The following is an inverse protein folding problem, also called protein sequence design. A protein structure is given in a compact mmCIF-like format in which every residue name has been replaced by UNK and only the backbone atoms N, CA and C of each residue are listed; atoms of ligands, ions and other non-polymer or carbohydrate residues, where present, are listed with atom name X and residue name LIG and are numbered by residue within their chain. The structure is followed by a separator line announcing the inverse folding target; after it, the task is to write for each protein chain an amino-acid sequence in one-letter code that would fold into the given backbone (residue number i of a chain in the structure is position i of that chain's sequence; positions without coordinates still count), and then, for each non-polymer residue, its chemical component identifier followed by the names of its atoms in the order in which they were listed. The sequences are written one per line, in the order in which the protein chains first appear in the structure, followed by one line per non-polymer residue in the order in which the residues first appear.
data_IF_172400266812
#
_entry.id   IF_172400266812
#
_cell.length_a   1.000
_cell.length_b   1.000
_cell.length_c   1.000
_cell.angle_alpha   90.00
_cell.angle_beta   90.00
_cell.angle_gamma   90.00
#
_symmetry.space_group_name_H-M   'P 1'
#
loop_
_entity.id
_entity.type
_entity.pdbx_description
1 polymer ?
#
# COMPACT_ATOMS: atom_id res chain seq x y z
N UNK A 1 -7.12 12.05 -21.44
CA UNK A 1 -6.58 11.97 -19.82
C UNK A 1 -6.84 11.09 -19.08
N UNK A 2 -6.15 9.49 -18.82
CA UNK A 2 -7.11 8.39 -18.06
C UNK A 2 -6.34 7.90 -17.30
N UNK A 3 -6.90 7.40 -16.06
CA UNK A 3 -6.03 6.57 -15.36
C UNK A 3 -6.13 5.38 -15.19
N UNK A 4 -5.42 4.23 -15.22
CA UNK A 4 -5.57 2.83 -14.75
C UNK A 4 -4.74 2.71 -13.28
N UNK A 5 -5.52 2.08 -12.45
CA UNK A 5 -4.63 1.39 -11.03
C UNK A 5 -4.92 0.41 -11.49
N UNK A 6 -3.64 -0.53 -11.40
CA UNK A 6 -3.75 -1.87 -11.06
C UNK A 6 -3.04 -2.31 -9.70
N UNK A 7 -4.07 -3.52 -8.87
CA UNK A 7 -4.00 -3.40 -7.71
C UNK A 7 -4.26 -4.84 -7.13
N UNK A 8 -2.71 -5.42 -6.87
CA UNK A 8 -2.73 -6.77 -6.28
C UNK A 8 -2.70 -7.19 -4.70
N UNK A 9 -3.25 -7.85 -4.36
CA UNK A 9 -3.17 -7.76 -3.05
C UNK A 9 -3.26 -9.56 -2.41
N UNK A 10 -2.34 -9.78 -1.23
CA UNK A 10 -1.95 -11.05 -0.90
C UNK A 10 -2.85 -12.04 -0.80
N UNK A 11 -4.00 -11.71 -0.32
CA UNK A 11 -4.75 -12.87 -0.55
C UNK A 11 -5.16 -13.58 -2.01
N UNK A 12 -4.86 -13.22 -2.94
CA UNK A 12 -4.93 -13.31 -4.73
C UNK A 12 -3.71 -13.89 -5.01
N UNK A 13 -2.57 -12.94 -4.75
CA UNK A 13 -1.19 -13.68 -5.11
C UNK A 13 -0.36 -14.49 -4.19
N UNK A 14 -0.92 -14.46 -3.34
CA UNK A 14 0.21 -15.40 -1.75
C UNK A 14 1.42 -14.38 -1.62
N UNK A 15 2.54 -14.34 -0.57
CA UNK A 15 3.14 -13.48 -0.72
C UNK A 15 4.61 -13.76 -1.57
N UNK A 16 4.46 -15.01 -2.29
CA UNK A 16 5.60 -15.11 -2.96
C UNK A 16 5.43 -14.49 -4.27
N UNK A 17 4.17 -14.61 -4.79
CA UNK A 17 3.78 -14.10 -5.84
C UNK A 17 4.02 -12.15 -5.35
N UNK A 18 2.92 -11.63 -4.34
CA UNK A 18 3.51 -9.98 -4.11
C UNK A 18 4.68 -9.89 -4.21
N UNK A 19 5.75 -10.77 -3.63
CA UNK A 19 7.34 -10.29 -3.52
C UNK A 19 7.84 -10.06 -4.82
N UNK A 20 7.11 -10.83 -5.91
CA UNK A 20 7.93 -10.71 -7.20
C UNK A 20 7.81 -9.36 -7.96
N UNK A 21 6.62 -8.63 -7.46
CA UNK A 21 6.17 -7.00 -8.08
C UNK A 21 6.92 -6.05 -6.89
N UNK A 22 7.58 -6.53 -5.98
CA UNK A 22 8.18 -5.61 -4.87
C UNK A 22 10.01 -5.57 -5.85
N UNK A 23 10.42 -4.21 -5.67
CA UNK A 23 11.49 -4.06 -6.10
C UNK A 23 12.77 -3.42 -4.81
N UNK A 24 13.56 -4.21 -4.80
CA UNK A 24 14.78 -3.72 -3.57
C UNK A 24 14.85 -1.84 -4.38
N UNK A 25 15.05 -1.68 -2.71
CA UNK A 25 15.90 0.18 -2.34
C UNK A 25 16.99 0.26 -3.78
N UNK A 26 17.60 -0.61 -3.94
CA UNK A 26 18.61 -0.16 -4.61
C UNK A 26 18.22 -0.24 -6.14
N UNK A 27 17.12 -1.07 -6.55
CA UNK A 27 17.15 -1.06 -8.15
C UNK A 27 15.60 -0.46 -8.65
N UNK A 28 14.93 -0.02 -7.57
CA UNK A 28 13.35 0.15 -7.29
C UNK A 28 13.02 1.37 -8.49
N UNK A 29 14.06 2.53 -8.30
CA UNK A 29 13.42 3.96 -9.30
C UNK A 29 13.72 3.55 -10.77
N UNK A 30 15.30 2.72 -11.24
CA UNK A 30 15.29 2.32 -12.45
C UNK A 30 14.05 1.66 -13.12
N UNK A 31 13.70 0.31 -12.37
CA UNK A 31 12.79 -0.17 -12.34
C UNK A 31 11.87 0.20 -13.02
N UNK A 32 11.18 1.51 -12.06
CA UNK A 32 9.75 1.45 -12.36
C UNK A 32 9.88 2.82 -13.39
N UNK A 33 10.97 3.49 -13.73
CA UNK A 33 11.30 4.08 -15.29
C UNK A 33 11.36 3.25 -16.01
N UNK A 34 11.52 2.57 -16.38
CA UNK A 34 11.87 1.85 -17.15
C UNK A 34 10.41 0.81 -17.24
N UNK A 35 9.65 0.20 -16.53
CA UNK A 35 8.15 0.08 -16.25
C UNK A 35 7.42 1.25 -16.98
N UNK A 36 7.87 2.35 -16.76
CA UNK A 36 6.51 3.68 -17.17
C UNK A 36 7.05 3.87 -18.59
N UNK A 37 7.91 3.81 -18.68
CA UNK A 37 8.55 4.24 -20.69
C UNK A 37 8.27 3.34 -21.64
N UNK A 38 8.35 1.97 -20.84
CA UNK A 38 7.91 0.60 -22.28
C UNK A 38 6.70 0.33 -22.41
N UNK A 39 5.86 1.06 -21.21
CA UNK A 39 4.53 1.15 -21.10
C UNK A 39 3.76 2.30 -21.46
N UNK A 40 4.33 3.10 -22.13
CA UNK A 40 4.19 4.50 -22.17
C UNK A 40 3.29 5.25 -21.80
N UNK A 41 3.30 5.17 -20.46
CA UNK A 41 2.64 5.97 -19.37
C UNK A 41 3.30 6.99 -19.24
N UNK A 42 2.96 8.52 -18.95
CA UNK A 42 3.47 9.38 -18.50
C UNK A 42 3.61 9.81 -17.37
N UNK A 43 3.21 9.43 -16.21
CA UNK A 43 3.11 9.06 -15.36
C UNK A 43 3.08 7.71 -14.36
N UNK A 44 3.35 7.68 -13.42
CA UNK A 44 3.61 5.93 -13.04
C UNK A 44 4.02 6.30 -11.00
N UNK A 45 2.64 5.94 -10.62
CA UNK A 45 3.42 6.22 -8.81
C UNK A 45 2.92 4.50 -8.55
N UNK A 46 3.65 4.13 -7.93
CA UNK A 46 4.01 2.45 -7.16
C UNK A 46 3.71 3.15 -5.44
N UNK A 47 3.16 2.00 -4.81
CA UNK A 47 3.18 1.40 -3.56
C UNK A 47 3.48 0.06 -3.50
N UNK A 48 4.44 -0.45 -2.80
CA UNK A 48 4.34 -1.67 -2.37
C UNK A 48 4.63 -1.63 -0.55
N UNK A 49 3.85 -3.03 -0.15
CA UNK A 49 3.42 -3.17 1.15
C UNK A 49 3.93 -4.72 1.19
N UNK A 50 3.57 -5.00 2.21
CA UNK A 50 3.50 -6.60 2.79
C UNK A 50 2.25 -7.54 2.61
N UNK A 51 0.97 -6.98 2.43
CA UNK A 51 -0.18 -7.14 1.46
C UNK A 51 -0.67 -6.67 0.53
N UNK A 52 0.15 -5.96 -0.34
CA UNK A 52 -0.72 -5.56 -1.77
C UNK A 52 0.86 -4.48 -2.10
N UNK A 53 0.57 -4.53 -3.53
CA UNK A 53 1.21 -3.47 -4.79
C UNK A 53 -0.02 -2.85 -5.83
N UNK A 54 0.35 -1.47 -5.48
CA UNK A 54 -0.41 -0.71 -6.62
C UNK A 54 0.09 0.14 -7.60
N UNK A 55 0.21 -0.15 -8.72
CA UNK A 55 0.45 0.43 -10.04
C UNK A 55 -0.82 1.59 -10.58
N UNK A 56 -0.21 2.99 -10.06
CA UNK A 56 -0.94 4.07 -10.77
C UNK A 56 -0.22 4.42 -12.47
N UNK A 57 -0.80 4.65 -13.05
CA UNK A 57 -0.95 5.31 -14.14
C UNK A 57 -1.41 6.20 -14.74
N UNK A 58 -0.99 7.35 -15.37
CA UNK A 58 -1.42 8.54 -15.82
C UNK A 58 -0.91 8.42 -17.48
N UNK A 59 -1.90 8.29 -18.07
CA UNK A 59 -1.86 8.13 -19.55
C UNK A 59 -3.02 8.98 -20.52
N UNK A 60 -2.57 9.54 -21.75
CA UNK A 60 -3.44 9.70 -22.62
C UNK A 60 -3.88 9.20 -23.37
N UNK A 61 -3.23 8.09 -23.54
CA UNK A 61 -4.40 7.28 -24.62
C UNK A 61 -4.29 5.45 -23.47
N UNK A 62 -5.46 5.28 -22.96
CA UNK A 62 -5.91 4.10 -22.23
C UNK A 62 -5.71 2.64 -23.21
N UNK A 63 -5.80 2.85 -24.39
CA UNK A 63 -5.79 1.45 -24.74
C UNK A 63 -4.70 1.01 -25.12
N UNK A 64 -3.72 1.77 -25.91
CA UNK A 64 -2.43 1.90 -25.85
C UNK A 64 -1.60 1.52 -24.70
N UNK A 65 -2.02 1.74 -23.11
CA UNK A 65 -1.23 1.24 -22.42
C UNK A 65 -1.57 -0.11 -21.87
N UNK A 66 -3.34 -0.39 -22.03
CA UNK A 66 -3.48 -1.64 -22.02
C UNK A 66 -3.08 -3.05 -22.82
N UNK A 67 -2.88 -2.21 -24.19
CA UNK A 67 -2.17 -3.43 -25.04
C UNK A 67 -0.44 -3.72 -24.51
N UNK A 68 0.09 -2.35 -24.04
CA UNK A 68 1.69 -2.65 -23.52
C UNK A 68 1.28 -3.47 -22.84
N UNK A 69 0.59 -3.40 -21.63
CA UNK A 69 0.74 -3.95 -20.79
C UNK A 69 0.46 -5.55 -20.96
N UNK A 70 -0.71 -5.85 -21.56
CA UNK A 70 -0.96 -7.45 -22.20
C UNK A 70 -0.07 -8.08 -23.26
N UNK A 71 1.53 -7.05 -23.56
CA UNK A 71 2.08 -7.51 -24.59
C UNK A 71 2.98 -7.81 -23.99
N UNK A 72 3.52 -6.85 -22.91
CA UNK A 72 4.82 -6.77 -22.33
C UNK A 72 4.95 -8.04 -20.99
N UNK A 73 4.11 -8.52 -20.84
CA UNK A 73 4.15 -9.46 -19.57
C UNK A 73 4.73 -9.32 -18.44
N UNK A 74 4.71 -8.20 -18.40
CA UNK A 74 5.61 -7.17 -16.91
C UNK A 74 4.94 -7.45 -16.05
N UNK A 75 3.74 -7.22 -16.09
CA UNK A 75 2.74 -7.36 -15.05
C UNK A 75 1.02 -8.66 -14.91
N UNK A 76 1.37 -9.38 -14.20
CA UNK A 76 0.46 -10.79 -14.45
C UNK A 76 -1.17 -10.35 -14.01
N UNK A 77 -1.44 -10.40 -15.51
CA UNK A 77 -3.16 -9.43 -15.37
C UNK A 77 -4.41 -10.62 -14.62
N UNK A 78 -4.38 -11.67 -14.15
CA UNK A 78 -4.86 -12.71 -13.77
C UNK A 78 -5.60 -12.84 -12.65
N UNK A 79 -4.11 -12.07 -11.39
CA UNK A 79 -5.04 -12.05 -10.65
C UNK A 79 -4.90 -10.53 -10.09
N UNK A 80 -4.69 -9.47 -11.03
CA UNK A 80 -5.22 -8.15 -11.12
C UNK A 80 -6.31 -7.86 -10.57
N UNK A 81 -6.63 -6.76 -9.88
CA UNK A 81 -8.18 -5.88 -9.58
C UNK A 81 -7.80 -4.33 -10.74
N UNK A 82 -8.70 -4.25 -11.71
CA UNK A 82 -8.39 -2.95 -12.38
C UNK A 82 -9.31 -1.95 -12.08
N UNK A 83 -8.88 -0.68 -11.90
CA UNK A 83 -9.85 0.81 -11.61
C UNK A 83 -9.32 1.98 -12.87
N UNK A 84 -10.08 1.95 -13.91
CA UNK A 84 -10.09 2.94 -15.13
C UNK A 84 -10.70 4.42 -14.91
N UNK A 85 -11.47 4.10 -13.93
CA UNK A 85 -12.03 5.82 -14.02
C UNK A 85 -11.51 6.66 -12.55
N UNK A 86 -11.73 7.84 -12.81
CA UNK A 86 -10.95 8.77 -12.02
C UNK A 86 -11.95 8.38 -10.54
N UNK A 87 -12.97 8.83 -10.66
CA UNK A 87 -14.08 7.93 -9.33
C UNK A 87 -13.45 6.65 -8.51
N UNK A 88 -13.26 5.68 -9.28
CA UNK A 88 -12.44 4.36 -8.86
C UNK A 88 -11.44 4.12 -8.36
N UNK A 89 -10.70 4.98 -8.77
CA UNK A 89 -9.73 4.86 -8.50
C UNK A 89 -9.27 5.74 -7.02
N UNK A 90 -10.14 7.11 -6.92
CA UNK A 90 -9.96 7.53 -6.18
C UNK A 90 -10.49 7.02 -4.73
N UNK A 91 -11.58 6.53 -5.22
CA UNK A 91 -12.19 5.38 -4.01
C UNK A 91 -11.42 4.21 -3.22
N UNK A 92 -10.95 3.75 -4.16
CA UNK A 92 -9.98 2.79 -4.18
C UNK A 92 -8.84 3.15 -3.08
N UNK A 93 -8.65 3.66 -3.35
CA UNK A 93 -6.90 4.74 -2.61
C UNK A 93 -7.45 5.34 -1.56
N UNK A 94 -8.23 5.80 -1.14
CA UNK A 94 -8.84 6.37 -0.14
C UNK A 94 -8.83 4.99 0.74
N UNK A 95 -9.67 4.39 0.50
CA UNK A 95 -10.14 2.74 1.38
C UNK A 95 -8.63 2.36 1.19
N UNK A 96 -7.51 2.25 0.75
CA UNK A 96 -6.41 1.80 1.02
C UNK A 96 -5.78 2.56 2.07
N UNK A 97 -5.74 3.96 1.87
CA UNK A 97 -5.48 4.81 3.04
C UNK A 97 -6.09 4.93 4.14
N UNK A 98 -6.89 4.21 4.28
CA UNK A 98 -8.44 4.36 5.43
C UNK A 98 -8.00 2.91 6.02
N UNK A 99 -6.98 2.54 5.34
CA UNK A 99 -6.83 0.56 6.02
C UNK A 99 -8.29 -0.18 5.76
N UNK A 100 -9.13 0.58 5.02
CA UNK A 100 -10.49 -0.58 5.14
C UNK A 100 -10.39 -1.53 4.25
N UNK A 101 -9.58 -1.82 3.38
CA UNK A 101 -9.22 -3.24 2.35
C UNK A 101 -7.67 -3.70 2.83
N UNK A 102 -8.01 -3.90 4.61
CA UNK A 102 -6.30 -4.37 4.98
C UNK A 102 -7.18 -5.38 5.86
N UNK A 103 -6.10 -6.26 6.84
CA UNK A 103 -5.81 -7.63 7.24
C UNK A 103 -6.64 -7.00 8.67
N UNK A 104 -6.29 -5.62 9.23
CA UNK A 104 -6.54 -5.43 10.34
C UNK A 104 -7.13 -3.56 9.55
N UNK A 105 -8.31 -3.81 10.15
CA UNK A 105 -8.97 -2.32 9.51
C UNK A 105 -8.24 -1.53 10.91
N UNK A 106 -8.38 0.36 10.43
CA UNK A 106 -7.95 1.02 10.87
C UNK A 106 -5.78 1.03 11.10
N UNK A 107 -5.34 0.16 11.03
CA UNK A 107 -4.13 0.42 11.00
C UNK A 107 -3.59 1.44 10.22
N UNK A 108 -2.82 1.89 11.06
CA UNK A 108 -1.91 3.60 11.12
C UNK A 108 -1.15 3.64 9.60
N UNK A 109 0.15 1.96 9.67
CA UNK A 109 1.13 2.22 8.87
C UNK A 109 0.87 2.52 7.88
N UNK A 110 -0.18 2.12 6.83
CA UNK A 110 -0.39 2.53 5.47
C UNK A 110 -0.53 3.42 4.65
N UNK A 111 -1.38 4.51 5.84
CA UNK A 111 -1.36 6.01 5.34
C UNK A 111 0.44 6.91 5.28
N UNK A 112 1.36 5.98 6.43
CA UNK A 112 2.46 6.37 6.26
C UNK A 112 3.73 6.21 5.43
N UNK A 113 3.19 4.71 4.76
CA UNK A 113 4.01 4.18 3.72
C UNK A 113 3.43 4.65 2.37
N UNK A 114 2.08 4.81 2.15
CA UNK A 114 1.44 5.82 1.37
C UNK A 114 1.73 7.35 0.88
N UNK A 115 1.99 7.86 2.04
CA UNK A 115 3.07 9.14 2.19
C UNK A 115 4.64 8.89 1.43
N UNK A 116 5.22 8.09 1.90
CA UNK A 116 6.54 7.53 1.71
C UNK A 116 6.83 7.05 0.63
N UNK A 117 5.86 6.30 -0.09
CA UNK A 117 6.05 6.26 -1.81
C UNK A 117 5.49 7.12 -2.85
N UNK A 118 5.17 8.09 -2.05
CA UNK A 118 4.77 9.65 -3.25
C UNK A 118 6.01 10.51 -3.02
N UNK A 119 6.56 10.41 -1.81
CA UNK A 119 7.77 11.25 -1.82
C UNK A 119 8.81 11.03 -2.72
N UNK A 120 9.14 9.00 -3.00
CA UNK A 120 9.75 8.29 -3.24
C UNK A 120 9.77 8.63 -4.65
N UNK A 121 8.14 8.37 -5.34
CA UNK A 121 7.86 8.51 -6.89
C UNK A 121 8.34 10.36 -7.08
N UNK A 122 8.05 11.26 -6.31
CA UNK A 122 8.71 12.64 -6.55
C UNK A 122 10.02 12.33 -6.86
N UNK A 123 10.93 12.12 -5.77
CA UNK A 123 12.35 12.24 -5.98
C UNK A 123 12.92 11.35 -7.41
N UNK A 124 12.30 10.18 -7.66
CA UNK A 124 12.40 9.98 -9.04
C UNK A 124 11.89 10.30 -10.48
N UNK A 125 11.09 11.02 -10.48
CA UNK A 125 10.71 12.00 -10.79
C UNK A 125 9.98 10.87 -11.84
N UNK A 126 8.70 10.00 -11.29
CA UNK A 126 7.84 8.92 -11.99
C UNK A 126 6.82 9.38 -12.32
N UNK A 127 6.37 10.73 -11.58
CA UNK A 127 5.10 11.62 -10.90
C UNK A 127 5.63 12.87 -11.84
N UNK A 128 4.08 13.32 -12.46
CA UNK A 128 3.89 14.63 -13.07
C UNK A 128 2.70 15.37 -12.30
N UNK A 129 2.34 16.56 -12.69
CA UNK A 129 1.42 16.79 -11.96
C UNK A 129 -0.26 16.68 -11.97
N UNK A 130 -0.26 15.46 -12.35
CA UNK A 130 -1.79 14.82 -12.47
C UNK A 130 -2.06 14.01 -11.29
N UNK A 131 -1.28 12.93 -11.46
CA UNK A 131 -1.09 11.70 -10.48
C UNK A 131 -0.58 12.87 -9.11
N UNK A 132 0.70 13.98 -8.98
CA UNK A 132 1.07 14.03 -7.72
C UNK A 132 -0.27 14.72 -6.94
N UNK A 133 -0.99 15.37 -8.10
CA UNK A 133 -2.37 16.66 -7.37
C UNK A 133 -3.38 15.48 -6.86
N UNK A 134 -3.54 14.12 -7.27
CA UNK A 134 -4.23 12.71 -6.94
C UNK A 134 -4.16 12.67 -5.65
N UNK A 135 -2.63 11.97 -5.90
CA UNK A 135 -2.18 11.49 -4.08
C UNK A 135 -2.39 12.86 -3.15
N UNK A 136 -1.41 13.63 -3.24
CA UNK A 136 -2.01 14.79 -2.29
C UNK A 136 -3.43 14.80 -2.03
N UNK A 137 -4.40 15.28 -2.37
CA UNK A 137 -5.73 15.35 -2.39
C UNK A 137 -6.30 13.59 -1.44
N UNK A 138 -6.01 12.72 -1.95
CA UNK A 138 -6.02 11.25 -1.24
C UNK A 138 -5.40 11.99 -0.14
N UNK A 139 -4.01 11.82 0.26
CA UNK A 139 -3.46 12.10 1.66
C UNK A 139 -4.01 12.85 2.31
N UNK A 140 -4.54 14.38 1.90
CA UNK A 140 -5.50 15.42 3.22
C UNK A 140 -6.77 14.67 3.35
N UNK A 141 -7.57 14.01 2.38
CA UNK A 141 -9.07 13.67 2.95
C UNK A 141 -8.55 12.26 3.85
N UNK A 142 -7.97 11.81 3.68
CA UNK A 142 -7.76 10.38 4.36
C UNK A 142 -6.95 10.76 5.70
N UNK A 143 -6.27 11.73 5.70
CA UNK A 143 -5.85 12.23 7.21
C UNK A 143 -6.88 13.19 8.07
N UNK A 144 -7.60 13.79 7.11
CA UNK A 144 -8.73 14.70 7.87
C UNK A 144 -10.07 13.39 8.12
N UNK A 145 -10.04 12.27 7.66
CA UNK A 145 -11.29 11.48 7.63
C UNK A 145 -10.84 10.11 9.35
N UNK A 146 -9.34 10.32 9.06
CA UNK A 146 -8.75 9.52 9.91
C UNK A 146 -9.07 10.28 11.25
N UNK A 147 -8.58 12.00 11.42
CA UNK A 147 -8.66 12.81 12.46
C UNK A 147 -10.18 13.27 13.04
N UNK A 148 -11.53 12.66 12.98
CA UNK A 148 -12.71 12.46 13.21
C UNK A 148 -12.69 11.79 14.64
N UNK A 149 -13.20 12.14 15.48
CA UNK A 149 -13.00 12.12 16.73
C UNK A 149 -13.87 10.37 17.18
N UNK A 150 -14.70 9.72 15.90
CA UNK A 150 -15.12 8.52 15.82
C UNK A 150 -14.25 7.57 15.58
N UNK A 151 -13.25 7.77 14.66
CA UNK A 151 -12.04 6.70 14.25
C UNK A 151 -11.18 7.42 14.74
N UNK A 152 -11.18 8.18 15.58
CA UNK A 152 -9.42 8.21 16.77
C UNK A 152 -8.88 7.14 17.38
N UNK A 153 -9.95 6.03 18.00
CA UNK A 153 -9.75 5.20 18.63
C UNK A 153 -9.41 3.84 17.79
N UNK A 154 -9.49 3.79 16.62
CA UNK A 154 -9.34 2.53 15.75
C UNK A 154 -8.02 2.57 15.66
N UNK A 155 -7.01 3.00 16.12
CA UNK A 155 -5.30 2.89 16.57
C UNK A 155 -5.15 1.00 16.66
N UNK A 156 -5.02 0.44 15.76
CA UNK A 156 -5.20 -1.12 15.46
C UNK A 156 -3.81 -0.91 14.93
N UNK A 157 -2.79 -1.78 14.96
CA UNK A 157 -1.67 -2.71 14.77
C UNK A 157 -1.96 -3.93 15.03
N UNK A 158 -1.13 -5.26 13.78
CA UNK A 158 -1.30 -6.48 14.07
C UNK A 158 -0.62 -6.92 15.68
N UNK A 159 0.84 -5.66 15.32
CA UNK A 159 1.20 -6.14 16.64
C UNK A 159 0.43 -5.81 18.23
N UNK A 160 -0.24 -4.69 18.08
CA UNK A 160 -1.53 -4.33 19.35
C UNK A 160 -2.67 -5.59 19.31
N UNK A 161 -2.82 -5.91 18.12
CA UNK A 161 -4.06 -7.07 18.22
C UNK A 161 -3.51 -8.36 18.94
N UNK A 162 -2.54 -8.74 18.13
CA UNK A 162 -1.67 -9.71 18.61
C UNK A 162 -1.41 -10.35 19.96
N UNK A 163 -0.48 -8.68 20.96
CA UNK A 163 -0.64 -8.89 22.19
C UNK A 163 -2.09 -8.41 23.36
N UNK A 164 -2.97 -7.62 22.57
CA UNK A 164 -4.66 -8.14 23.58
C UNK A 164 -5.01 -9.76 23.58
N UNK A 165 -4.83 -10.10 22.29
CA UNK A 165 -5.30 -11.72 22.26
C UNK A 165 -4.44 -12.88 23.46
N UNK A 166 -3.19 -12.46 23.37
CA UNK A 166 -2.26 -12.46 24.14
C UNK A 166 -2.75 -12.84 25.72
N UNK A 167 -2.77 -11.19 25.94
CA UNK A 167 -3.35 -10.67 27.18
C UNK A 167 -4.40 -11.49 28.08
N UNK A 168 -5.85 -11.37 26.41
CA UNK A 168 -6.67 -11.77 27.24
C UNK A 168 -6.72 -13.18 27.43
N UNK A 169 -5.68 -14.07 26.32
CA UNK A 169 -6.49 -15.68 26.56
C UNK A 169 -5.02 -16.60 27.43
N UNK A 170 -3.49 -15.87 27.77
CA UNK A 170 -2.58 -16.07 28.52
C UNK A 170 -2.95 -16.31 29.88
N UNK A 171 -1.59 -16.78 30.46
CA UNK A 171 -2.11 -16.53 32.03
C UNK A 171 -0.77 -15.34 32.32
N UNK A 172 -0.98 -14.76 33.32
CA UNK A 172 0.10 -13.92 33.66
C UNK A 172 1.68 -14.66 34.25
N UNK A 173 1.76 -15.97 34.00
CA UNK A 173 2.76 -16.80 34.53
C UNK A 173 3.78 -17.42 32.87
N UNK A 174 2.82 -16.70 31.80
CA UNK A 174 3.29 -17.26 30.49
C UNK A 174 4.40 -16.70 30.25
N UNK A 175 5.46 -17.46 29.69
CA UNK A 175 6.62 -16.71 28.97
C UNK A 175 6.41 -16.31 27.39
N UNK A 176 6.95 -15.37 27.04
CA UNK A 176 6.85 -14.89 25.38
C UNK A 176 8.50 -14.77 25.11
N UNK A 177 8.30 -15.26 23.76
CA UNK A 177 9.57 -15.77 23.03
C UNK A 177 9.47 -14.93 21.82
N UNK A 178 10.15 -13.73 21.78
CA UNK A 178 9.85 -12.96 20.79
C UNK A 178 11.08 -13.46 19.39
N UNK A 179 10.82 -13.84 18.15
CA UNK A 179 11.51 -14.31 17.38
C UNK A 179 11.95 -13.29 16.49
N UNK A 180 12.72 -12.10 16.03
CA UNK A 180 13.32 -11.19 15.64
C UNK A 180 13.24 -9.98 16.61
N UNK A 181 14.14 -8.76 16.08
CA UNK A 181 13.72 -7.56 17.14
C UNK A 181 13.43 -6.39 15.91
N UNK A 182 12.31 -6.53 14.86
CA UNK A 182 12.01 -5.92 14.04
C UNK A 182 10.65 -4.76 14.57
N UNK A 183 10.30 -3.69 14.17
CA UNK A 183 9.33 -2.98 14.40
C UNK A 183 8.20 -4.01 14.92
N UNK A 184 7.45 -4.44 14.34
CA UNK A 184 6.41 -5.37 14.83
C UNK A 184 6.48 -5.88 16.63
N UNK A 185 7.70 -6.52 16.43
CA UNK A 185 8.12 -7.26 17.98
C UNK A 185 8.40 -6.79 18.62
N UNK A 186 8.97 -5.20 18.73
CA UNK A 186 9.34 -4.18 19.55
C UNK A 186 7.99 -3.60 19.38
N UNK A 187 6.94 -2.93 19.21
CA UNK A 187 5.63 -2.79 18.92
C UNK A 187 4.82 -3.57 19.97
N UNK A 188 4.56 -4.99 20.08
CA UNK A 188 4.05 -5.99 20.59
C UNK A 188 4.67 -6.04 22.20
N UNK A 189 6.04 -6.08 21.82
CA UNK A 189 6.53 -6.03 23.46
C UNK A 189 6.21 -4.64 24.31
N UNK A 190 6.11 -3.85 23.92
CA UNK A 190 5.88 -2.70 24.57
C UNK A 190 4.49 -2.06 24.85
N UNK A 191 3.56 -2.95 24.27
CA UNK A 191 1.84 -2.92 24.51
C UNK A 191 1.94 -4.09 25.74
N UNK A 192 2.42 -5.36 25.47
CA UNK A 192 2.34 -6.19 26.52
C UNK A 192 3.57 -5.69 28.07
N UNK A 193 4.05 -5.04 27.81
CA UNK A 193 4.84 -4.26 28.83
C UNK A 193 3.80 -3.17 29.75
N UNK A 194 3.15 -2.61 29.14
CA UNK A 194 1.98 -1.34 29.26
C UNK A 194 0.50 -2.00 30.05
N UNK A 195 -0.07 -2.90 29.86
CA UNK A 195 -0.75 -3.89 30.00
C UNK A 195 -1.11 -5.19 30.05
N UNK A 196 -0.21 -6.37 29.99
CA UNK A 196 0.18 -7.38 30.56
C UNK A 196 0.64 -7.71 32.07
#
# INVERSE_FOLDING_TARGET
MSYLLISYHIQEMGSEGLSKLSYSEESRDRQLLDLKENLGAKELFHLATCNRVEYLFHTDNLEELLENINTSKQLPLDTARFFSSKESVVQHLLEVALSMDSMIFGENQILGQLKTAYQESLKFKSLGPQTSGLIQEILKHAKKIRSEPKLRNIHTSVATVAAREFTERGSKTDKILFIGAGETNQLAARYLHKYG
#
